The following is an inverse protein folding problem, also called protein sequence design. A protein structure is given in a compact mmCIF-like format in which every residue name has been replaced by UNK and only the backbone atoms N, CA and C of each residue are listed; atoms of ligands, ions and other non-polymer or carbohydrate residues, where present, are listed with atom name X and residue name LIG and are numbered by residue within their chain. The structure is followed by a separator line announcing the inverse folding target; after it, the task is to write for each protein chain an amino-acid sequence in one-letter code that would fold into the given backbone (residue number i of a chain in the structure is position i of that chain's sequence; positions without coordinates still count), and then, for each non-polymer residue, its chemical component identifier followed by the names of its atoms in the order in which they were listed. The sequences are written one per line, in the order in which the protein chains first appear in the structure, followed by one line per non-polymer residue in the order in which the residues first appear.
data_IF_890211365651
#
_entry.id   IF_890211365651
#
_cell.length_a   1.000
_cell.length_b   1.000
_cell.length_c   1.000
_cell.angle_alpha   90.00
_cell.angle_beta   90.00
_cell.angle_gamma   90.00
#
_symmetry.space_group_name_H-M   'P 1'
#
loop_
_entity.id
_entity.type
_entity.pdbx_description
1 polymer ?
#
# COMPACT_ATOMS: atom_id res chain seq x y z
N UNK A 1 16.94 -0.44 -21.74
CA UNK A 1 16.97 -0.77 -20.06
C UNK A 1 15.84 -1.60 -19.53
N UNK A 2 15.93 -2.20 -18.34
CA UNK A 2 14.85 -2.59 -17.75
C UNK A 2 13.71 -1.57 -16.94
N UNK A 3 12.74 -1.88 -17.32
CA UNK A 3 11.34 -1.08 -16.28
C UNK A 3 11.65 -1.38 -14.92
N UNK A 4 11.68 0.03 -14.26
CA UNK A 4 11.06 -0.40 -12.62
C UNK A 4 10.89 -1.34 -12.12
N UNK A 5 10.81 -2.28 -11.10
CA UNK A 5 10.43 -3.07 -10.29
C UNK A 5 8.88 -2.64 -9.74
N UNK A 6 7.83 -2.94 -9.99
CA UNK A 6 6.49 -2.49 -9.58
C UNK A 6 6.07 -3.26 -8.33
N UNK A 7 5.81 -2.33 -7.43
CA UNK A 7 5.06 -3.05 -6.15
C UNK A 7 4.15 -2.41 -5.46
N UNK A 8 2.85 -2.83 -5.34
CA UNK A 8 1.76 -2.25 -4.38
C UNK A 8 2.24 -2.54 -3.15
N UNK A 9 1.45 -1.32 -2.24
CA UNK A 9 1.74 -0.70 -0.87
C UNK A 9 -0.14 -0.72 -0.50
N UNK A 10 -0.04 -1.48 0.74
CA UNK A 10 -1.67 -0.94 1.07
C UNK A 10 -1.38 0.22 2.19
N UNK A 11 -2.87 0.87 2.72
CA UNK A 11 -2.41 1.73 3.53
C UNK A 11 -1.94 1.55 4.88
N UNK A 12 -1.62 0.49 5.64
CA UNK A 12 -0.91 0.59 6.29
C UNK A 12 0.59 0.37 6.19
N UNK A 13 0.72 0.74 4.88
CA UNK A 13 2.70 0.68 4.65
C UNK A 13 2.52 2.07 4.69
N UNK A 14 1.50 3.03 3.93
CA UNK A 14 1.40 4.49 3.32
C UNK A 14 1.27 5.30 4.77
N UNK A 15 0.50 4.75 5.61
CA UNK A 15 0.22 5.57 7.15
C UNK A 15 1.56 5.47 7.42
N UNK A 16 2.31 4.73 7.76
CA UNK A 16 3.80 4.71 8.67
C UNK A 16 4.76 5.94 7.27
N UNK A 17 4.53 6.40 6.56
CA UNK A 17 5.58 7.36 5.46
C UNK A 17 5.33 8.67 6.36
N UNK A 18 3.78 8.98 6.83
CA UNK A 18 3.49 9.97 7.70
C UNK A 18 3.11 9.85 8.92
N UNK A 19 3.74 8.67 9.93
CA UNK A 19 3.33 8.76 11.35
C UNK A 19 4.88 7.35 11.64
N UNK A 20 5.14 7.97 13.11
CA UNK A 20 6.19 7.07 13.41
C UNK A 20 6.09 6.36 14.03
N UNK A 21 5.64 5.07 13.66
CA UNK A 21 5.12 4.00 14.47
C UNK A 21 6.49 2.81 14.32
N UNK A 22 6.18 1.63 14.35
CA UNK A 22 7.00 0.22 14.01
C UNK A 22 6.68 0.20 12.60
N UNK A 23 7.77 -0.11 11.93
CA UNK A 23 8.41 -0.24 10.83
C UNK A 23 8.72 1.15 9.95
N UNK A 24 8.40 2.01 10.61
CA UNK A 24 8.62 3.36 9.62
C UNK A 24 9.55 3.50 8.94
N UNK A 25 10.75 3.23 9.56
CA UNK A 25 11.81 2.83 8.83
C UNK A 25 11.92 2.67 7.30
N UNK A 26 11.18 1.01 7.23
CA UNK A 26 11.39 0.05 6.31
C UNK A 26 10.27 0.50 4.95
N UNK A 27 8.92 0.86 5.88
CA UNK A 27 8.60 2.00 5.04
C UNK A 27 8.99 3.61 3.77
N UNK A 28 9.70 4.43 4.97
CA UNK A 28 10.07 5.03 4.14
C UNK A 28 11.44 4.82 3.54
N UNK A 29 12.10 3.82 3.53
CA UNK A 29 12.78 3.16 2.36
C UNK A 29 12.22 2.85 0.94
N UNK A 30 11.29 2.47 0.78
CA UNK A 30 9.90 2.53 -0.31
C UNK A 30 9.92 3.81 -0.66
N UNK A 31 9.67 5.36 -0.46
CA UNK A 31 9.65 5.99 -0.83
C UNK A 31 11.14 6.61 -1.44
N UNK A 32 12.51 6.16 -0.64
CA UNK A 32 13.67 6.69 -1.38
C UNK A 32 13.50 6.19 -2.77
N UNK A 33 13.37 4.82 -2.63
CA UNK A 33 14.14 3.90 -3.88
C UNK A 33 12.95 4.52 -5.29
N UNK A 34 11.62 4.74 -4.24
CA UNK A 34 11.02 5.31 -5.49
C UNK A 34 10.84 6.44 -6.61
N UNK A 35 11.63 7.24 -4.96
CA UNK A 35 12.35 8.93 -5.27
C UNK A 35 13.85 8.62 -6.16
N UNK A 36 14.67 7.49 -6.05
CA UNK A 36 15.59 7.10 -6.54
C UNK A 36 15.55 6.44 -8.41
N UNK A 37 13.87 6.51 -8.28
CA UNK A 37 13.69 5.90 -9.68
C UNK A 37 14.10 3.93 -9.40
N UNK A 38 14.37 3.21 -8.37
CA UNK A 38 14.59 1.93 -8.68
C UNK A 38 13.28 0.97 -8.51
N UNK A 39 11.77 1.30 -8.28
CA UNK A 39 10.84 0.76 -8.00
C UNK A 39 10.07 1.89 -8.73
N UNK A 40 8.45 1.31 -9.04
CA UNK A 40 7.59 2.38 -9.43
C UNK A 40 6.43 1.27 -8.38
N UNK A 41 5.82 2.55 -7.55
CA UNK A 41 4.40 2.45 -6.75
C UNK A 41 3.36 2.19 -7.12
N UNK A 42 2.38 1.24 -7.27
CA UNK A 42 1.08 1.70 -7.44
C UNK A 42 0.02 1.27 -6.49
N UNK A 43 -0.91 1.28 -6.05
CA UNK A 43 -1.92 0.84 -4.85
C UNK A 43 -3.63 1.14 -5.89
N UNK A 44 -4.83 1.09 -4.94
CA UNK A 44 -6.03 0.98 -5.05
C UNK A 44 -6.40 2.46 -4.58
N UNK A 45 -7.68 2.89 -5.21
CA UNK A 45 -7.91 4.17 -4.72
C UNK A 45 -8.68 4.22 -3.51
N UNK A 46 -8.75 2.99 -3.04
CA UNK A 46 -9.40 3.26 -1.38
C UNK A 46 -8.15 3.61 -0.72
N UNK A 47 -7.36 3.46 -1.10
CA UNK A 47 -5.96 4.04 0.17
C UNK A 47 -5.82 5.22 0.29
N UNK A 48 -5.87 6.08 -0.39
CA UNK A 48 -6.05 7.39 0.20
C UNK A 48 -6.82 8.13 1.34
N UNK A 49 -7.76 7.15 1.19
CA UNK A 49 -9.41 7.53 1.98
C UNK A 49 -8.65 6.77 3.25
N UNK A 50 -8.33 5.69 3.49
CA UNK A 50 -7.65 4.82 4.81
C UNK A 50 -6.86 5.72 4.75
N UNK A 51 -5.54 5.84 5.03
CA UNK A 51 -4.68 6.44 5.62
C UNK A 51 -5.12 7.93 5.99
N UNK A 52 -5.27 8.54 5.15
CA UNK A 52 -6.26 9.88 5.61
C UNK A 52 -7.02 9.79 7.12
N UNK A 53 -8.62 8.45 6.91
CA UNK A 53 -8.50 8.40 7.93
C UNK A 53 -8.48 7.94 9.12
N UNK A 54 -7.28 6.74 8.90
CA UNK A 54 -6.14 6.81 9.96
C UNK A 54 -5.26 7.70 10.79
N UNK A 55 -4.96 8.85 10.12
CA UNK A 55 -3.92 9.62 10.46
C UNK A 55 -5.37 11.01 11.21
N UNK A 56 -6.45 10.94 10.63
CA UNK A 56 -7.55 11.49 11.73
C UNK A 56 -7.65 11.43 12.82
N UNK A 57 -7.52 9.77 12.86
CA UNK A 57 -7.19 9.12 14.97
C UNK A 57 -6.23 9.36 15.31
N UNK A 58 -5.06 10.03 14.98
CA UNK A 58 -3.81 9.62 15.40
C UNK A 58 -3.80 11.28 16.20
N UNK A 59 -3.05 10.85 17.40
CA UNK A 59 -2.80 11.97 18.43
C UNK A 59 -1.47 12.82 17.62
N UNK A 60 -1.91 14.12 17.92
CA UNK A 60 -0.83 15.32 17.48
C UNK A 60 -1.08 15.66 16.42
N UNK A 61 -2.30 14.87 15.68
CA UNK A 61 -2.44 15.54 13.85
C UNK A 61 -3.20 16.28 13.70
N UNK A 62 -2.85 17.45 13.37
CA UNK A 62 -4.49 18.24 12.77
C UNK A 62 -4.79 18.55 11.62
N UNK A 63 -5.72 19.51 11.32
CA UNK A 63 -6.33 19.50 9.83
C UNK A 63 -4.86 19.81 9.22
N UNK A 64 -4.23 20.98 9.75
CA UNK A 64 -2.91 21.27 8.85
C UNK A 64 -2.20 20.11 8.07
N UNK A 65 -1.67 19.29 9.36
CA UNK A 65 -1.12 18.14 8.89
C UNK A 65 -1.61 17.62 8.18
N UNK A 66 -2.82 17.42 8.17
CA UNK A 66 -4.23 16.03 7.05
C UNK A 66 -4.15 17.00 5.27
N UNK A 67 -3.94 18.53 5.63
CA UNK A 67 -3.55 18.96 4.94
C UNK A 67 -2.27 19.03 3.60
N UNK A 68 -1.05 18.77 4.65
CA UNK A 68 0.27 18.59 3.84
C UNK A 68 0.69 16.76 3.57
N UNK A 69 -0.06 16.36 4.05
CA UNK A 69 -0.38 14.80 3.25
C UNK A 69 -1.72 14.70 2.55
N UNK A 70 -2.20 15.30 1.97
CA UNK A 70 -3.05 15.29 1.24
C UNK A 70 -2.46 15.44 -0.28
N UNK A 71 -1.57 16.78 0.03
CA UNK A 71 -0.57 17.21 -1.13
C UNK A 71 0.20 16.61 -0.95
N UNK A 72 1.22 16.08 -0.51
CA UNK A 72 2.06 14.71 -0.52
C UNK A 72 2.16 13.67 -1.41
N UNK A 73 0.69 12.97 -0.62
CA UNK A 73 0.09 12.06 -1.93
C UNK A 73 -0.42 12.30 -3.10
N UNK A 74 -0.56 13.58 -3.48
CA UNK A 74 -1.05 14.22 -4.87
C UNK A 74 0.73 14.56 -5.44
N UNK A 75 1.69 14.79 -5.05
CA UNK A 75 3.00 14.74 -5.67
C UNK A 75 3.53 13.68 -5.90
N UNK A 76 3.20 12.89 -5.06
CA UNK A 76 4.22 11.16 -5.52
C UNK A 76 3.73 10.86 -6.93
N UNK A 77 2.66 10.88 -7.51
CA UNK A 77 2.02 10.70 -8.74
C UNK A 77 2.21 8.78 -8.59
N UNK A 78 1.45 8.37 -7.48
CA UNK A 78 1.52 6.66 -7.35
C UNK A 78 0.64 6.50 -8.70
N UNK A 79 0.65 5.24 -9.20
CA UNK A 79 0.04 4.13 -10.21
C UNK A 79 -1.13 4.30 -9.40
N UNK A 80 -2.70 4.55 -9.02
CA UNK A 80 -3.98 4.63 -8.43
C UNK A 80 -4.49 3.73 -9.48
N UNK A 81 -5.50 2.49 -9.37
CA UNK A 81 -6.02 1.68 -9.65
C UNK A 81 -7.37 1.66 -9.21
N UNK A 82 -8.29 1.93 -10.15
CA UNK A 82 -9.62 2.08 -9.27
C UNK A 82 -10.72 0.50 -9.69
N UNK A 83 -11.42 0.64 -8.80
CA UNK A 83 -12.37 -0.99 -8.55
C UNK A 83 -13.31 -0.89 -9.36
N UNK A 84 -12.21 -1.40 -10.90
CA UNK A 84 -13.41 -1.51 -11.93
C UNK A 84 -13.18 -3.06 -13.09
N UNK A 85 -13.44 -3.57 -13.60
CA UNK A 85 -12.84 -4.61 -14.37
C UNK A 85 -12.61 -6.02 -13.93
N UNK A 86 -11.37 -6.27 -14.86
CA UNK A 86 -10.74 -7.63 -14.04
C UNK A 86 -10.61 -7.33 -12.17
N UNK A 87 -10.00 -6.65 -12.10
CA UNK A 87 -9.73 -6.06 -10.57
C UNK A 87 -11.31 -6.08 -9.69
N UNK A 88 -11.82 -5.30 -10.28
CA UNK A 88 -13.34 -5.62 -9.33
C UNK A 88 -13.72 -7.38 -9.07
N UNK A 89 -13.62 -8.20 -10.50
CA UNK A 89 -13.95 -9.27 -9.82
C UNK A 89 -12.96 -10.28 -8.97
N UNK A 90 -11.71 -9.95 -9.25
CA UNK A 90 -10.74 -10.64 -8.61
C UNK A 90 -10.68 -10.33 -7.63
N UNK A 91 -11.08 -9.11 -6.83
CA UNK A 91 -11.36 -8.66 -5.66
C UNK A 91 -12.43 -9.64 -4.69
N UNK A 92 -13.74 -9.69 -5.34
CA UNK A 92 -14.88 -10.48 -4.89
C UNK A 92 -13.95 -11.66 -4.74
N UNK A 93 -13.36 -12.16 -5.57
CA UNK A 93 -13.04 -13.81 -5.59
C UNK A 93 -12.05 -14.18 -4.07
N UNK A 94 -11.05 -13.06 -4.38
CA UNK A 94 -9.88 -13.31 -3.22
C UNK A 94 -10.84 -12.81 -1.81
N UNK A 95 -11.71 -12.15 -1.63
CA UNK A 95 -12.73 -11.68 -0.59
C UNK A 95 -13.46 -12.78 0.05
N UNK A 96 -13.74 -13.66 -0.65
CA UNK A 96 -14.54 -14.96 -0.90
C UNK A 96 -13.79 -16.22 0.03
N UNK A 97 -12.68 -16.41 -1.26
CA UNK A 97 -11.53 -17.17 -1.24
C UNK A 97 -10.52 -17.55 0.33
N UNK A 98 -10.88 -16.08 0.45
CA UNK A 98 -9.84 -16.04 1.66
C UNK A 98 -10.25 -15.62 3.08
N UNK A 99 -11.84 -15.48 3.19
CA UNK A 99 -12.30 -14.75 4.26
C UNK A 99 -12.19 -13.50 4.33
N UNK A 100 -11.54 -12.52 4.02
CA UNK A 100 -10.62 -11.10 4.38
C UNK A 100 -12.21 -10.15 3.72
N UNK A 101 -11.76 -8.58 4.22
CA UNK A 101 -12.76 -8.26 3.55
C UNK A 101 -12.43 -7.49 2.33
N UNK A 102 -13.26 -6.97 1.33
CA UNK A 102 -13.30 -6.41 0.19
C UNK A 102 -12.12 -5.42 0.26
N UNK A 103 -11.79 -4.54 0.99
CA UNK A 103 -11.06 -3.52 1.50
C UNK A 103 -9.51 -4.65 1.24
N UNK A 104 -9.24 -5.11 2.24
CA UNK A 104 -7.82 -5.42 2.50
C UNK A 104 -8.11 -6.34 0.34
N UNK A 105 -8.70 -7.24 0.11
CA UNK A 105 -8.82 -8.11 -0.75
C UNK A 105 -8.21 -7.28 -2.40
N UNK A 106 -8.80 -5.61 -2.21
CA UNK A 106 -8.43 -4.89 -3.33
C UNK A 106 -6.43 -4.84 -3.43
N UNK A 107 -5.92 -4.91 -2.59
CA UNK A 107 -4.70 -4.48 -2.09
C UNK A 107 -4.28 -5.97 -2.99
N UNK A 108 -4.35 -7.07 -2.06
CA UNK A 108 -3.77 -8.26 -2.57
C UNK A 108 -4.41 -8.67 -4.15
N UNK A 109 -5.41 -8.41 -4.73
CA UNK A 109 -6.04 -8.66 -6.30
C UNK A 109 -5.32 -7.65 -7.22
N UNK A 110 -4.50 -6.55 -7.01
CA UNK A 110 -3.94 -5.29 -7.84
C UNK A 110 -2.55 -6.24 -7.70
N UNK A 111 -2.11 -6.69 -6.66
CA UNK A 111 -0.72 -7.39 -6.72
C UNK A 111 -0.30 -8.97 -7.65
N UNK A 112 -1.94 -9.46 -7.54
CA UNK A 112 -1.77 -10.64 -8.59
C UNK A 112 -2.01 -10.06 -9.55
N UNK A 113 -2.86 -8.98 -10.37
CA UNK A 113 -3.22 -8.87 -11.42
C UNK A 113 -1.78 -7.88 -11.89
N UNK A 114 -0.96 -7.44 -11.47
CA UNK A 114 0.28 -6.58 -11.79
C UNK A 114 0.94 -7.65 -11.93
N UNK A 115 1.11 -9.08 -10.99
CA UNK A 115 2.10 -9.62 -10.95
C UNK A 115 3.36 -8.92 -10.00
N UNK A 116 3.00 -8.47 -8.79
CA UNK A 116 3.93 -7.58 -8.07
C UNK A 116 3.52 -8.24 -6.90
N UNK A 117 4.98 -7.78 -6.23
CA UNK A 117 4.30 -7.87 -4.37
C UNK A 117 3.97 -6.79 -3.81
N UNK A 118 2.95 -7.17 -2.67
CA UNK A 118 2.08 -6.16 -1.99
C UNK A 118 2.85 -6.41 -0.73
N UNK A 119 2.81 -5.19 -0.11
CA UNK A 119 3.61 -5.40 1.07
C UNK A 119 2.63 -4.67 1.87
N UNK A 120 2.64 -5.17 3.36
CA UNK A 120 1.73 -4.89 4.27
C UNK A 120 1.81 -4.57 5.89
N UNK A 121 1.27 -3.94 6.41
CA UNK A 121 1.57 -4.05 7.94
C UNK A 121 1.07 -5.13 8.50
N UNK A 122 -0.07 -5.67 8.30
CA UNK A 122 -1.38 -6.72 8.86
C UNK A 122 -0.56 -7.68 8.90
N UNK A 123 -0.10 -7.94 10.00
CA UNK A 123 0.01 -9.80 9.74
C UNK A 123 -1.18 -10.55 10.03
N UNK A 124 -1.83 -10.50 9.93
CA UNK A 124 -3.38 -11.53 10.66
C UNK A 124 -3.75 -11.13 8.66
N UNK A 125 -3.37 -10.23 7.78
CA UNK A 125 -4.05 -10.45 6.29
C UNK A 125 -3.05 -11.52 5.93
N UNK A 126 -1.52 -11.50 6.30
CA UNK A 126 -1.14 -12.38 5.62
C UNK A 126 -1.11 -13.99 5.76
N UNK A 127 -1.72 -13.91 7.18
CA UNK A 127 -1.91 -15.10 8.43
C UNK A 127 -3.07 -15.85 7.74
N UNK A 128 -4.13 -15.09 7.26
CA UNK A 128 -5.16 -15.59 6.39
C UNK A 128 -5.15 -15.78 5.17
N UNK A 129 -4.89 -14.91 4.00
CA UNK A 129 -4.31 -15.06 2.99
C UNK A 129 -3.55 -15.91 2.66
N UNK A 130 -2.71 -15.95 3.04
CA UNK A 130 -0.80 -17.03 2.76
C UNK A 130 -0.99 -17.01 1.29
N UNK A 131 -0.72 -15.94 0.58
CA UNK A 131 -0.59 -15.32 -1.18
C UNK A 131 0.44 -15.51 -1.27
N UNK A 132 1.27 -15.53 -1.50
CA UNK A 132 2.86 -16.04 -2.23
C UNK A 132 3.28 -14.31 -2.59
N UNK A 133 2.29 -13.35 -3.20
CA UNK A 133 2.70 -11.96 -3.72
C UNK A 133 2.38 -10.89 -2.36
N UNK A 134 2.09 -11.41 -1.16
CA UNK A 134 1.60 -10.75 -0.14
C UNK A 134 3.38 -10.84 1.32
N UNK A 135 3.58 -9.63 1.43
CA UNK A 135 4.78 -9.78 2.02
C UNK A 135 4.28 -8.12 3.43
N UNK A 136 5.10 -9.03 4.64
CA UNK A 136 4.82 -8.06 5.47
C UNK A 136 6.01 -6.92 5.26
N UNK A 137 6.05 -6.12 5.73
CA UNK A 137 6.79 -4.33 5.32
C UNK A 137 8.47 -4.57 5.81
N UNK A 138 8.08 -5.63 7.19
CA UNK A 138 9.64 -5.82 7.72
C UNK A 138 10.79 -6.58 6.67
N UNK A 139 10.14 -7.30 5.69
CA UNK A 139 11.14 -7.73 5.20
C UNK A 139 11.23 -6.87 3.35
N UNK A 140 11.14 -5.40 3.70
CA UNK A 140 11.37 -4.71 2.65
C UNK A 140 12.64 -4.57 2.53
N UNK A 141 13.99 -4.68 1.87
CA UNK A 141 14.81 -3.92 1.50
C UNK A 141 15.06 -3.09 0.64
N UNK A 142 16.01 -1.97 0.91
CA UNK A 142 16.59 -0.86 -0.02
C UNK A 142 16.83 -1.17 -0.89
N UNK A 143 17.40 -0.88 -2.49
CA UNK A 143 17.55 -0.98 -3.75
C UNK A 143 19.29 -0.23 -3.41
N UNK A 144 19.02 0.89 -2.38
CA UNK A 144 20.41 1.89 -2.35
C UNK A 144 21.36 0.75 -1.78
#
# INVERSE_FOLDING_TARGET
MAEPEKIIVDASVVYKWYAEEEWSKEARSIIEDYSHGHIDIASVSLMPFEVLNALRYTPDIGLLDLYTVTESLGKLSLDIQTLEGELSKRTMENALRYGITVYDSSYLSLGELEDAQVYTADMKLIEKARNTCLKHISSYHSHG
#
